data_IF_782937697945
#
_entry.id   IF_782937697945
#
_cell.length_a   1.000
_cell.length_b   1.000
_cell.length_c   1.000
_cell.angle_alpha   90.00
_cell.angle_beta   90.00
_cell.angle_gamma   90.00
#
_symmetry.space_group_name_H-M   'P 1'
#
loop_
_entity.id
_entity.type
_entity.pdbx_description
1 polymer ?
#
# COMPACT_ATOMS: atom_id res chain seq x y z
N UNK A 1 -17.48 2.81 15.74
CA UNK A 1 -17.04 2.49 15.08
C UNK A 1 -15.63 1.60 15.73
N UNK A 2 -15.50 0.58 15.14
CA UNK A 2 -14.62 -0.35 15.86
C UNK A 2 -13.43 0.30 15.84
N UNK A 3 -12.82 -0.42 17.19
CA UNK A 3 -11.17 0.10 17.89
C UNK A 3 -9.93 -0.01 16.65
N UNK A 4 -10.67 -1.85 15.78
CA UNK A 4 -9.78 -2.27 14.77
C UNK A 4 -9.28 -0.88 14.00
N UNK A 5 -10.91 -0.87 13.39
CA UNK A 5 -10.61 0.01 12.51
C UNK A 5 -9.80 1.37 12.45
N UNK A 6 -10.10 1.88 13.42
CA UNK A 6 -9.41 3.41 13.63
C UNK A 6 -8.20 3.18 14.31
N UNK A 7 -7.71 1.96 14.89
CA UNK A 7 -6.16 1.68 14.92
C UNK A 7 -5.35 1.67 13.25
N UNK A 8 -6.42 0.86 12.23
CA UNK A 8 -5.61 0.21 11.24
C UNK A 8 -5.69 1.83 10.31
N UNK A 9 -6.91 2.46 10.51
CA UNK A 9 -7.26 3.60 9.72
C UNK A 9 -5.77 5.14 10.31
N UNK A 10 -5.38 4.77 11.41
CA UNK A 10 -4.45 5.98 11.46
C UNK A 10 -2.81 5.23 11.24
N UNK A 11 -2.64 4.07 11.73
CA UNK A 11 -1.41 3.14 11.25
C UNK A 11 -1.16 3.78 9.69
N UNK A 12 -2.27 2.84 8.81
CA UNK A 12 -2.36 3.45 7.43
C UNK A 12 -2.35 4.29 6.82
N UNK A 13 -2.82 5.45 7.25
CA UNK A 13 -2.79 6.61 7.00
C UNK A 13 -1.66 7.49 7.52
N UNK A 14 -0.99 7.52 8.16
CA UNK A 14 -0.28 8.17 8.79
C UNK A 14 1.19 7.33 7.68
N UNK A 15 1.57 6.37 7.85
CA UNK A 15 2.44 5.18 7.11
C UNK A 15 2.78 6.24 5.68
N UNK A 16 1.28 5.92 4.73
CA UNK A 16 0.99 7.11 3.67
C UNK A 16 1.47 8.26 3.40
N UNK A 17 1.12 8.95 4.51
CA UNK A 17 1.30 10.32 4.40
C UNK A 17 3.18 10.21 4.47
N UNK A 18 4.05 10.26 5.51
CA UNK A 18 5.20 9.60 5.82
C UNK A 18 6.17 9.37 4.10
N UNK A 19 5.45 7.71 3.91
CA UNK A 19 5.78 7.52 2.64
C UNK A 19 6.28 8.40 1.47
N UNK A 20 4.58 9.12 1.59
CA UNK A 20 4.79 9.97 -0.11
C UNK A 20 5.29 11.08 0.40
N UNK A 21 5.18 11.64 1.71
CA UNK A 21 6.49 13.05 1.48
C UNK A 21 7.81 12.50 1.25
N UNK A 22 8.78 11.05 1.73
CA UNK A 22 9.77 10.85 1.09
C UNK A 22 9.99 10.44 -0.25
N UNK A 23 9.25 10.30 -0.87
CA UNK A 23 9.13 9.97 -2.07
C UNK A 23 8.98 10.83 -2.84
N UNK A 24 7.97 12.00 -2.46
CA UNK A 24 8.01 13.42 -3.28
C UNK A 24 9.37 14.01 -3.01
N UNK A 25 9.87 13.99 -2.18
CA UNK A 25 11.44 14.57 -1.36
C UNK A 25 13.14 14.24 -2.21
N UNK A 26 12.64 12.74 -3.05
CA UNK A 26 13.39 11.82 -3.53
C UNK A 26 13.25 11.18 -4.51
N UNK A 27 12.33 12.03 -5.76
CA UNK A 27 11.91 11.44 -6.74
C UNK A 27 12.92 10.50 -7.45
N UNK A 28 14.08 10.66 -8.17
CA UNK A 28 14.83 10.08 -9.10
C UNK A 28 15.20 8.94 -8.21
N UNK A 29 15.78 9.01 -6.40
CA UNK A 29 15.89 7.70 -6.01
C UNK A 29 14.91 6.94 -5.80
N UNK A 30 13.74 7.58 -5.19
CA UNK A 30 13.01 6.39 -5.11
C UNK A 30 12.73 5.37 -6.53
N UNK A 31 12.46 6.02 -7.54
CA UNK A 31 12.30 5.29 -8.78
C UNK A 31 13.33 4.63 -9.07
N UNK A 32 14.72 4.90 -9.12
CA UNK A 32 15.95 3.98 -8.89
C UNK A 32 15.82 2.87 -8.10
N UNK A 33 15.20 3.04 -6.88
CA UNK A 33 15.51 2.04 -5.53
C UNK A 33 14.35 1.49 -6.29
N UNK A 34 13.21 1.19 -6.62
CA UNK A 34 12.13 0.70 -7.38
C UNK A 34 12.36 0.00 -8.58
N UNK A 35 12.94 0.25 -8.67
CA UNK A 35 13.38 -0.36 -9.88
C UNK A 35 14.63 -1.33 -9.92
N UNK A 36 15.72 -0.76 -9.06
CA UNK A 36 16.72 -1.86 -8.21
C UNK A 36 15.75 -3.13 -7.65
N UNK A 37 15.26 -2.88 -7.00
CA UNK A 37 14.22 -3.82 -6.02
C UNK A 37 13.53 -5.19 -7.22
N UNK A 38 13.04 -4.68 -8.10
CA UNK A 38 12.28 -5.10 -8.95
C UNK A 38 13.36 -6.38 -9.88
N UNK A 39 14.54 -5.90 -9.60
CA UNK A 39 15.75 -6.43 -10.74
C UNK A 39 16.44 -7.32 -9.34
N UNK A 40 15.87 -7.37 -8.60
CA UNK A 40 17.00 -8.04 -6.94
C UNK A 40 16.38 -9.13 -6.78
N UNK A 41 16.07 -10.28 -7.08
CA UNK A 41 15.15 -11.47 -6.85
C UNK A 41 14.73 -11.95 -5.43
N UNK A 42 16.64 -11.82 -4.78
CA UNK A 42 16.12 -12.25 -3.28
C UNK A 42 15.15 -11.19 -2.33
N UNK A 43 15.90 -9.86 -2.89
CA UNK A 43 14.94 -8.59 -2.10
C UNK A 43 13.66 -8.79 -2.00
N UNK A 44 13.26 -9.17 -3.47
CA UNK A 44 11.91 -8.80 -4.30
C UNK A 44 10.76 -10.17 -3.33
N UNK A 45 11.65 -11.37 -3.55
CA UNK A 45 11.40 -12.81 -2.69
C UNK A 45 10.93 -12.27 -1.06
N UNK A 46 11.91 -11.56 -0.69
CA UNK A 46 11.60 -11.26 1.55
C UNK A 46 10.63 -10.30 1.06
N UNK A 47 10.56 -9.08 0.45
CA UNK A 47 10.03 -8.24 0.55
C UNK A 47 8.25 -8.20 0.28
N UNK A 48 8.17 -9.74 -0.72
CA UNK A 48 6.97 -10.17 -0.96
C UNK A 48 6.06 -11.07 -0.39
N UNK A 49 7.10 -11.95 0.10
CA UNK A 49 6.98 -12.69 1.97
C UNK A 49 6.19 -11.51 2.90
N UNK A 50 6.85 -10.42 3.04
CA UNK A 50 6.76 -9.71 3.89
C UNK A 50 5.61 -9.21 3.90
N UNK A 51 4.84 -8.57 2.56
CA UNK A 51 3.60 -7.59 1.99
C UNK A 51 2.72 -9.18 2.16
N UNK A 52 2.79 -10.25 1.67
CA UNK A 52 1.49 -11.46 2.05
C UNK A 52 1.37 -11.21 3.35
N UNK A 53 2.67 -11.51 3.98
CA UNK A 53 1.39 -11.22 5.91
C UNK A 53 1.31 -10.37 6.58
N UNK A 54 1.72 -9.27 6.04
CA UNK A 54 1.00 -8.14 5.94
C UNK A 54 -0.38 -7.88 5.76
N UNK A 55 -0.50 -8.13 4.32
CA UNK A 55 -1.90 -8.02 3.79
C UNK A 55 -3.02 -9.36 4.02
N UNK A 56 -1.96 -10.62 4.49
CA UNK A 56 -3.43 -11.21 5.08
C UNK A 56 -3.47 -10.75 6.41
N UNK A 57 -2.62 -10.27 7.59
CA UNK A 57 -3.24 -9.76 8.73
C UNK A 57 -4.39 -8.81 8.42
N UNK A 58 -4.26 -7.89 7.91
CA UNK A 58 -5.07 -7.05 7.22
C UNK A 58 -6.14 -7.64 7.07
N UNK A 59 -6.46 -8.63 6.19
CA UNK A 59 -8.02 -9.40 5.25
C UNK A 59 -8.40 -9.92 6.56
N UNK A 60 -7.87 -10.35 7.15
CA UNK A 60 -8.07 -11.71 8.33
C UNK A 60 -8.43 -10.98 9.68
N UNK A 61 -7.70 -9.74 10.43
CA UNK A 61 -7.96 -8.84 11.15
C UNK A 61 -9.16 -8.13 10.97
N UNK A 62 -9.25 -7.73 9.96
CA UNK A 62 -10.10 -6.42 8.92
C UNK A 62 -10.52 -6.31 7.94
N UNK A 63 -12.19 -7.49 7.90
CA UNK A 63 -13.03 -7.44 6.63
C UNK A 63 -14.05 -7.06 6.43
N UNK A 64 -14.46 -5.79 6.67
CA UNK A 64 -15.59 -4.78 6.71
C UNK A 64 -16.21 -4.13 5.61
N UNK A 65 -17.54 -4.62 5.18
CA UNK A 65 -17.76 -3.83 3.92
C UNK A 65 -18.99 -3.16 4.38
N UNK A 66 -19.31 -2.75 5.54
CA UNK A 66 -20.18 -1.84 5.64
C UNK A 66 -20.28 -1.09 7.07
N UNK A 67 -20.76 0.17 7.12
CA UNK A 67 -20.71 0.66 8.46
C UNK A 67 -19.85 1.86 8.43
N UNK A 68 -19.82 2.51 6.86
CA UNK A 68 -19.15 3.63 6.16
C UNK A 68 -17.94 3.73 5.76
N UNK A 69 -17.98 4.48 5.06
CA UNK A 69 -16.28 5.03 4.30
C UNK A 69 -15.47 4.08 4.36
N UNK A 70 -14.87 5.18 5.63
CA UNK A 70 -13.68 4.76 6.53
C UNK A 70 -12.99 2.81 6.65
N UNK A 71 -14.09 1.78 7.07
CA UNK A 71 -14.13 0.89 7.04
C UNK A 71 -13.80 -0.18 6.09
N UNK A 72 -14.19 0.25 5.08
CA UNK A 72 -14.28 -0.38 3.81
C UNK A 72 -13.10 0.10 2.67
N UNK A 73 -12.62 1.48 2.94
CA UNK A 73 -11.10 2.06 2.80
C UNK A 73 -10.10 1.25 3.14
N UNK A 74 -10.05 1.07 4.36
CA UNK A 74 -9.29 -0.07 4.80
C UNK A 74 -9.33 -1.64 4.64
N UNK A 75 -10.39 -1.90 4.58
CA UNK A 75 -10.42 -3.23 4.09
C UNK A 75 -10.12 -3.53 2.71
N UNK A 76 -10.33 -2.27 1.46
CA UNK A 76 -9.68 -2.71 0.22
C UNK A 76 -8.09 -2.73 0.43
N UNK A 77 -7.75 -1.81 1.26
CA UNK A 77 -6.41 -1.40 1.07
C UNK A 77 -5.78 -2.52 1.44
N UNK A 78 -6.24 -3.61 2.38
CA UNK A 78 -5.75 -4.73 2.69
C UNK A 78 -5.68 -6.08 1.70
N UNK A 79 -6.84 -5.72 1.08
CA UNK A 79 -6.70 -6.79 -0.24
C UNK A 79 -6.09 -6.57 -1.25
N UNK A 80 -5.93 -5.03 -1.86
CA UNK A 80 -4.52 -4.55 -3.06
C UNK A 80 -3.57 -4.50 -2.31
N UNK A 81 -3.04 -4.88 -1.12
CA UNK A 81 -1.50 -5.21 -0.89
C UNK A 81 -1.49 -6.86 -0.75
N UNK A 82 -2.29 -7.48 -0.17
CA UNK A 82 -2.58 -8.88 -0.72
C UNK A 82 -2.75 -9.30 -1.95
N UNK A 83 -3.39 -8.67 -3.01
CA UNK A 83 -3.40 -8.63 -4.78
C UNK A 83 -1.63 -8.74 -4.82
N UNK A 84 -1.46 -7.27 -4.81
CA UNK A 84 0.03 -7.18 -4.99
C UNK A 84 1.15 -8.48 -4.69
N UNK A 85 1.36 -8.95 -3.34
CA UNK A 85 1.75 -9.65 -2.91
C UNK A 85 2.26 -11.17 -3.55
N UNK A 86 1.00 -11.54 -4.05
CA UNK A 86 0.60 -12.88 -4.40
C UNK A 86 1.13 -12.66 -5.76
N UNK A 87 1.07 -11.27 -6.64
CA UNK A 87 1.25 -11.11 -8.09
C UNK A 87 2.42 -11.27 -7.66
N UNK A 88 3.49 -10.91 -7.17
CA UNK A 88 5.00 -10.63 -6.89
C UNK A 88 5.47 -12.11 -6.16
N UNK A 89 4.78 -13.32 -5.72
CA UNK A 89 5.12 -14.29 -4.76
C UNK A 89 4.75 -15.31 -6.43
N UNK A 90 3.88 -15.05 -7.16
CA UNK A 90 3.39 -16.39 -8.19
C UNK A 90 3.70 -16.22 -9.33
N UNK A 91 3.85 -15.26 -10.06
CA UNK A 91 4.09 -14.95 -11.40
C UNK A 91 5.94 -14.28 -11.49
N UNK A 92 6.15 -15.54 -12.35
CA UNK A 92 7.48 -14.96 -13.19
C UNK A 92 8.04 -13.46 -12.68
N UNK A 93 9.30 -13.39 -12.46
CA UNK A 93 10.16 -12.34 -12.66
C UNK A 93 9.58 -11.29 -13.20
N UNK A 94 10.13 -11.50 -14.32
CA UNK A 94 9.57 -10.96 -15.90
C UNK A 94 8.34 -10.53 -15.98
N UNK A 95 7.08 -11.52 -15.46
CA UNK A 95 6.29 -11.47 -15.99
C UNK A 95 5.70 -9.92 -14.80
N UNK A 96 6.11 -10.24 -13.28
CA UNK A 96 6.23 -9.46 -12.32
C UNK A 96 6.64 -8.02 -12.77
N UNK A 97 7.85 -8.09 -13.39
CA UNK A 97 8.25 -6.87 -13.58
C UNK A 97 7.77 -6.08 -15.36
N UNK A 98 7.56 -6.65 -15.83
CA UNK A 98 6.62 -6.22 -17.17
C UNK A 98 5.37 -6.15 -16.43
N UNK A 99 4.74 -6.35 -15.65
CA UNK A 99 3.70 -5.94 -15.20
C UNK A 99 3.77 -4.35 -14.00
N UNK A 100 4.46 -4.23 -13.28
CA UNK A 100 4.53 -3.15 -12.86
C UNK A 100 5.74 -2.03 -13.38
N UNK A 101 6.59 -2.36 -14.23
CA UNK A 101 7.48 -1.02 -14.54
C UNK A 101 6.94 -0.63 -15.50
N UNK A 102 6.50 -1.61 -16.65
CA UNK A 102 5.84 -1.37 -18.08
C UNK A 102 4.25 -1.76 -18.21
N UNK A 103 4.06 -2.36 -17.79
CA UNK A 103 2.42 -2.38 -17.28
C UNK A 103 1.59 -0.74 -16.96
N UNK A 104 2.51 -0.44 -15.93
CA UNK A 104 1.72 0.33 -14.97
C UNK A 104 2.42 1.97 -15.09
N UNK A 105 3.32 2.13 -16.10
CA UNK A 105 4.17 3.26 -16.12
C UNK A 105 4.97 3.69 -14.86
N UNK A 106 5.09 3.16 -14.26
CA UNK A 106 6.01 3.41 -12.95
C UNK A 106 6.92 5.20 -12.83
N UNK A 107 7.09 5.33 -14.24
CA UNK A 107 8.63 6.18 -13.63
C UNK A 107 7.46 7.53 -14.25
N UNK A 108 6.17 7.24 -15.40
CA UNK A 108 5.59 8.35 -15.36
C UNK A 108 4.08 8.73 -15.37
N UNK A 109 4.04 7.64 -14.08
CA UNK A 109 2.78 7.97 -13.55
C UNK A 109 3.32 8.25 -11.56
N UNK A 110 4.71 8.66 -11.85
CA UNK A 110 5.10 8.86 -10.56
C UNK A 110 4.49 9.78 -9.35
N UNK A 111 4.32 11.36 -9.84
CA UNK A 111 3.32 11.94 -9.17
C UNK A 111 2.22 12.13 -9.02
N UNK A 112 1.27 11.12 -10.23
CA UNK A 112 -0.32 10.47 -9.70
C UNK A 112 -0.68 9.41 -8.72
N UNK A 113 0.92 8.68 -8.88
CA UNK A 113 0.28 7.47 -7.94
C UNK A 113 1.02 8.40 -5.92
N UNK A 114 1.85 8.94 -6.01
CA UNK A 114 2.47 9.53 -4.74
C UNK A 114 1.16 10.34 -4.26
N UNK A 115 0.74 11.45 -5.35
CA UNK A 115 -0.13 12.26 -5.25
C UNK A 115 -1.70 11.53 -4.74
N UNK A 116 -1.99 10.61 -5.09
CA UNK A 116 -3.00 9.51 -4.63
C UNK A 116 -3.03 9.24 -3.36
N UNK A 117 -1.58 8.24 -2.95
CA UNK A 117 -1.43 7.85 -1.94
C UNK A 117 -1.28 8.81 -0.75
N UNK A 118 -0.83 10.18 -1.24
CA UNK A 118 -0.55 10.96 0.09
C UNK A 118 -2.40 11.70 0.65
N UNK A 119 -3.24 12.12 -0.60
CA UNK A 119 -4.89 11.98 -0.23
C UNK A 119 -5.26 11.06 0.72
N UNK A 120 -5.15 9.78 0.39
CA UNK A 120 -5.87 8.78 0.69
C UNK A 120 -5.14 8.04 2.32
N UNK A 121 -3.66 8.99 2.36
CA UNK A 121 -2.97 8.80 3.47
C UNK A 121 -3.57 10.48 5.03
N UNK A 122 -3.79 11.09 3.98
CA UNK A 122 -4.53 12.46 4.69
C UNK A 122 -5.93 12.37 4.98
N UNK A 123 -6.53 11.35 4.06
CA UNK A 123 -7.91 11.21 4.53
C UNK A 123 -8.29 10.04 5.72
N UNK A 124 -7.40 8.82 5.77
CA UNK A 124 -7.31 7.93 6.65
C UNK A 124 -6.42 8.61 7.80
N UNK A 125 -5.71 9.87 8.12
CA UNK A 125 -5.63 9.85 9.54
C UNK A 125 -6.59 10.91 9.68
N UNK A 126 -7.14 11.90 9.12
CA UNK A 126 -7.81 13.13 9.73
C UNK A 126 -9.18 11.76 10.05
N UNK A 127 -9.81 10.79 9.46
CA UNK A 127 -10.93 10.15 9.74
C UNK A 127 -10.72 9.19 10.67
N UNK A 128 -9.49 8.54 10.75
CA UNK A 128 -8.91 7.72 12.00
C UNK A 128 -8.92 8.53 13.21
N UNK A 129 -8.21 9.49 13.51
CA UNK A 129 -8.08 10.69 14.70
C UNK A 129 -9.78 11.22 14.93
N UNK A 130 -10.42 11.57 14.34
CA UNK A 130 -11.76 12.01 14.21
C UNK A 130 -12.75 10.74 15.04
N UNK A 131 -12.76 9.98 14.42
CA UNK A 131 -13.18 9.00 15.28
C UNK A 131 -13.09 8.17 16.51
N UNK A 132 -14.28 8.50 17.07
CA UNK A 132 -14.47 7.89 18.49
C UNK A 132 -14.47 6.28 18.43
N UNK A 133 -13.61 5.81 19.31
CA UNK A 133 -14.16 3.95 19.75
C UNK A 133 -15.32 3.80 20.08
N UNK A 134 -16.48 3.00 19.39
CA UNK A 134 -17.90 2.52 20.61
C UNK A 134 -17.25 1.14 21.08
#
# INVERSE_FOLDING_TARGET
>A
MSPRTIFLSRLIGLYLVLISLAMLTHKQSTVESMTALMHNLPVLFVTAVIAMAAGLAMVLGHNVWSGGVLPVVVTLTGWMMLTKAAILLFLSPEAANGLFLAGFHYQQLFYPYTAFSLFLGLYLTYAGFKSTPR
#
